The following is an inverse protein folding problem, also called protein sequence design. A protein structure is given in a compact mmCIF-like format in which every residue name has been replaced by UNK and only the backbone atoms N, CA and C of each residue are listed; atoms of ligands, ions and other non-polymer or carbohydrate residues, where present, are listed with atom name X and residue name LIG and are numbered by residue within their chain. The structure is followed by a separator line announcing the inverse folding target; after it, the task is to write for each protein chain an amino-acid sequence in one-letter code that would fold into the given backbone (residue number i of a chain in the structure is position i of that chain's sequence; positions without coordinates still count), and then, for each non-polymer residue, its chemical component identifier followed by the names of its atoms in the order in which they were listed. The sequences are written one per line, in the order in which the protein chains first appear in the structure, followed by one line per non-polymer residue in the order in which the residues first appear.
data_IF_082819481741
#
_entry.id   IF_082819481741
#
_cell.length_a   1.000
_cell.length_b   1.000
_cell.length_c   1.000
_cell.angle_alpha   90.00
_cell.angle_beta   90.00
_cell.angle_gamma   90.00
#
_symmetry.space_group_name_H-M   'P 1'
#
loop_
_entity.id
_entity.type
_entity.pdbx_description
1 polymer ?
#
# COMPACT_ATOMS: atom_id res chain seq x y z
N UNK A 1 -3.72 -6.96 3.98
CA UNK A 1 -4.78 -6.42 4.25
C UNK A 1 -5.35 -5.64 3.38
N UNK A 2 -6.55 -4.47 3.21
CA UNK A 2 -7.04 -3.34 2.15
C UNK A 2 -6.25 -1.81 3.10
N UNK A 3 -5.51 -1.11 2.23
CA UNK A 3 -5.27 0.17 2.26
C UNK A 3 -5.61 1.04 1.56
N UNK A 4 -4.96 2.85 2.20
CA UNK A 4 -5.13 3.60 0.99
C UNK A 4 -6.58 4.19 0.51
N UNK A 5 -6.88 4.41 -0.32
CA UNK A 5 -8.71 5.05 -0.54
C UNK A 5 -9.33 3.63 -0.81
N UNK A 6 -9.07 2.79 -1.16
CA UNK A 6 -9.90 1.16 -1.23
C UNK A 6 -9.60 1.20 0.43
N UNK A 7 -9.17 1.10 1.21
CA UNK A 7 -8.90 0.74 2.51
C UNK A 7 -9.20 1.76 3.62
N UNK A 8 -10.35 3.23 2.80
CA UNK A 8 -10.96 4.16 3.63
C UNK A 8 -9.59 4.67 4.50
N UNK A 9 -8.18 5.17 3.23
CA UNK A 9 -7.22 5.66 4.60
C UNK A 9 -6.05 4.67 5.32
N UNK A 10 -6.77 3.81 5.60
CA UNK A 10 -5.80 2.79 6.53
C UNK A 10 -4.59 2.80 5.64
N UNK A 11 -4.05 2.39 6.58
CA UNK A 11 -2.03 2.24 6.60
C UNK A 11 -1.62 0.89 6.48
N UNK A 12 -0.86 0.61 5.70
CA UNK A 12 -0.43 -0.73 6.17
C UNK A 12 0.48 -1.15 7.24
N UNK A 13 -0.40 -2.55 8.16
CA UNK A 13 1.02 -2.56 9.10
C UNK A 13 2.63 -3.45 8.67
N UNK A 14 3.16 -2.59 10.31
CA UNK A 14 4.58 -3.15 9.79
C UNK A 14 5.24 -2.34 8.50
N UNK A 15 4.81 -1.26 8.58
CA UNK A 15 5.47 -0.20 6.76
C UNK A 15 5.59 -0.90 5.62
N UNK A 16 4.54 -2.37 5.80
CA UNK A 16 4.24 -2.46 4.04
C UNK A 16 3.78 -1.32 3.50
N UNK A 17 4.04 -1.83 2.11
CA UNK A 17 3.90 -0.72 1.05
C UNK A 17 2.16 -0.60 0.86
N UNK A 18 1.40 0.04 0.14
CA UNK A 18 -0.06 -0.07 -0.45
C UNK A 18 -0.19 0.71 -1.63
N UNK A 19 -0.36 -0.30 -2.41
CA UNK A 19 -0.35 -0.50 -3.59
C UNK A 19 -1.60 0.46 -4.42
N UNK A 20 -1.45 0.74 -5.59
CA UNK A 20 -2.50 1.38 -6.02
C UNK A 20 -3.76 0.54 -6.20
N UNK A 21 -3.72 -0.32 -6.08
CA UNK A 21 -4.57 -1.55 -5.89
C UNK A 21 -5.51 -1.44 -4.44
N UNK A 22 -4.88 -1.09 -3.06
CA UNK A 22 -5.47 -1.00 -2.00
C UNK A 22 -5.14 -2.09 -1.09
N UNK A 23 -3.95 -2.92 -1.27
CA UNK A 23 -3.82 -4.14 -0.93
C UNK A 23 -1.84 -3.47 -0.37
N UNK A 24 -1.84 -4.52 0.59
CA UNK A 24 -0.09 -4.56 1.15
C UNK A 24 0.48 -5.16 0.44
N UNK A 25 1.76 -4.99 0.49
CA UNK A 25 2.99 -5.88 0.20
C UNK A 25 4.35 -5.42 0.27
N UNK A 26 5.62 -5.90 -0.26
CA UNK A 26 6.70 -5.71 -0.12
C UNK A 26 7.37 -5.66 -1.17
N UNK A 27 6.61 -5.99 -2.20
CA UNK A 27 7.44 -5.94 -4.00
C UNK A 27 7.48 -4.75 -4.49
N UNK A 28 7.64 -4.74 -5.68
CA UNK A 28 7.83 -3.23 -7.00
C UNK A 28 5.85 -3.27 -7.27
N UNK A 29 5.32 -4.40 -7.32
CA UNK A 29 4.19 -4.50 -7.54
C UNK A 29 3.06 -3.55 -6.60
N UNK A 30 3.55 -3.19 -5.36
CA UNK A 30 3.46 -2.58 -4.07
C UNK A 30 3.70 -1.46 -3.92
N UNK A 31 5.09 -0.92 -4.01
CA UNK A 31 6.00 0.15 -3.65
C UNK A 31 6.42 0.44 -4.71
N UNK A 32 5.73 0.31 -5.71
CA UNK A 32 6.22 1.07 -7.65
C UNK A 32 5.10 2.05 -7.41
N UNK A 33 4.76 2.07 -8.88
CA UNK A 33 3.99 3.05 -9.63
C UNK A 33 2.59 2.92 -9.04
N UNK A 34 1.91 4.55 -8.56
CA UNK A 34 0.63 4.67 -8.13
C UNK A 34 0.52 4.00 -6.58
N UNK A 35 1.95 3.88 -5.74
CA UNK A 35 1.73 3.33 -4.15
C UNK A 35 0.97 4.43 -3.72
N UNK A 36 0.37 4.42 -2.46
CA UNK A 36 -0.48 5.37 -1.54
C UNK A 36 0.39 5.33 -0.77
N UNK A 37 1.07 4.26 0.21
CA UNK A 37 1.79 4.79 1.24
C UNK A 37 2.97 3.87 1.65
N UNK A 38 3.98 4.34 2.74
CA UNK A 38 4.80 3.62 2.78
C UNK A 38 5.93 3.12 1.68
N UNK A 39 6.47 3.76 0.39
CA UNK A 39 6.40 3.31 -0.53
C UNK A 39 8.44 3.51 -0.94
N UNK A 40 8.66 3.87 0.53
CA UNK A 40 9.89 4.17 0.51
C UNK A 40 10.87 2.53 1.58
#
# INVERSE_FOLDING_TARGET
AQCGAQGGGATCPGGLCCSQWGWCGSTPKYCGAGCQSNCK
#
